data_IF_159823035327
#
_entry.id   IF_159823035327
#
_cell.length_a   1.000
_cell.length_b   1.000
_cell.length_c   1.000
_cell.angle_alpha   90.00
_cell.angle_beta   90.00
_cell.angle_gamma   90.00
#
_symmetry.space_group_name_H-M   'P 1'
#
loop_
_entity.id
_entity.type
_entity.pdbx_description
1 polymer ?
#
# COMPACT_ATOMS: atom_id res chain seq x y z
N UNK A 1 14.17 31.39 58.47
CA UNK A 1 14.64 29.99 58.28
C UNK A 1 13.15 29.20 57.93
N UNK A 2 12.46 29.07 58.59
CA UNK A 2 11.01 28.68 59.10
C UNK A 2 10.25 28.31 57.61
N UNK A 3 9.99 29.48 57.36
CA UNK A 3 8.68 30.36 55.93
C UNK A 3 9.36 29.51 54.47
N UNK A 4 10.88 29.66 54.92
CA UNK A 4 11.47 29.27 52.89
C UNK A 4 10.91 27.50 53.14
N UNK A 5 11.22 26.54 53.99
CA UNK A 5 10.89 25.18 53.94
C UNK A 5 9.61 24.94 53.44
N UNK A 6 8.87 25.72 54.70
CA UNK A 6 7.26 25.67 54.00
C UNK A 6 6.63 26.08 52.71
N UNK A 7 7.55 26.92 51.86
CA UNK A 7 6.99 26.99 50.70
C UNK A 7 7.62 26.19 49.68
N UNK A 8 8.70 25.10 49.97
CA UNK A 8 9.24 24.29 49.31
C UNK A 8 8.40 23.18 49.05
N UNK A 9 7.96 23.07 50.65
CA UNK A 9 7.23 21.54 50.98
C UNK A 9 5.74 21.72 50.31
N UNK A 10 4.88 22.64 50.33
CA UNK A 10 3.95 23.25 49.19
C UNK A 10 3.86 22.83 47.48
N UNK A 11 5.10 23.95 47.64
CA UNK A 11 5.62 23.60 45.88
C UNK A 11 6.01 22.23 45.44
N UNK A 12 6.55 21.52 46.55
CA UNK A 12 6.57 20.04 45.98
C UNK A 12 5.10 18.88 45.63
N UNK A 13 4.21 19.11 46.70
CA UNK A 13 3.22 19.05 47.20
C UNK A 13 2.38 19.12 45.88
N UNK A 14 2.14 20.14 45.32
CA UNK A 14 1.68 20.24 44.00
C UNK A 14 2.40 19.70 43.07
N UNK A 15 3.39 19.44 42.87
CA UNK A 15 4.21 18.66 41.85
C UNK A 15 3.05 17.10 41.68
N UNK A 16 3.00 16.43 43.12
CA UNK A 16 2.60 15.13 42.93
C UNK A 16 0.33 14.98 42.82
N UNK A 17 0.40 16.27 42.76
CA UNK A 17 -1.59 16.27 42.41
C UNK A 17 -1.45 16.01 40.66
N UNK A 18 -0.44 16.14 39.89
CA UNK A 18 -0.85 16.60 38.11
C UNK A 18 -0.95 14.94 37.92
N UNK A 19 -2.00 14.07 38.82
CA UNK A 19 -2.03 12.79 37.73
C UNK A 19 -1.74 12.70 36.27
N UNK A 20 -1.20 12.05 35.10
CA UNK A 20 -1.21 12.45 33.92
C UNK A 20 -2.26 12.06 33.62
N UNK A 21 -2.83 12.91 32.76
CA UNK A 21 -4.38 12.43 31.88
C UNK A 21 -3.23 11.21 30.91
N UNK A 22 -3.95 9.89 31.17
CA UNK A 22 -3.83 9.03 30.53
C UNK A 22 -4.76 9.24 29.21
N UNK A 23 -4.09 9.96 28.04
CA UNK A 23 -4.94 10.38 27.14
C UNK A 23 -5.09 8.64 26.50
N UNK A 24 -5.78 8.34 26.35
CA UNK A 24 -6.13 6.65 25.71
C UNK A 24 -5.78 7.15 24.15
N UNK A 25 -4.88 6.22 23.63
CA UNK A 25 -4.68 6.55 22.02
C UNK A 25 -6.28 5.92 21.37
N UNK A 26 -6.61 6.71 21.13
CA UNK A 26 -8.09 6.30 20.42
C UNK A 26 -7.23 5.77 19.29
N UNK A 27 -7.40 4.21 19.20
CA UNK A 27 -7.19 3.00 18.51
C UNK A 27 -8.27 3.55 16.67
N UNK A 28 -7.59 4.03 16.00
CA UNK A 28 -8.48 4.43 15.05
C UNK A 28 -9.00 2.73 14.46
N UNK A 29 -10.17 2.54 13.96
CA UNK A 29 -10.47 1.25 13.27
C UNK A 29 -9.30 1.19 11.85
N UNK A 30 -8.71 -0.06 12.26
CA UNK A 30 -7.49 -0.07 11.12
C UNK A 30 -8.35 0.30 9.88
N UNK A 31 -7.70 1.14 9.03
CA UNK A 31 -7.55 1.30 7.53
C UNK A 31 -7.83 0.22 6.89
N UNK A 32 -8.74 -0.48 6.19
CA UNK A 32 -8.73 -1.49 5.20
C UNK A 32 -8.58 -1.11 3.89
N UNK A 33 -7.63 -1.51 3.52
CA UNK A 33 -7.25 -1.46 2.20
C UNK A 33 -7.91 -1.97 1.33
N UNK A 34 -8.73 -1.42 0.53
CA UNK A 34 -9.82 -1.56 -0.42
C UNK A 34 -9.75 -1.49 -1.91
N UNK A 35 -9.68 -3.19 -2.96
CA UNK A 35 -9.24 -3.17 -4.23
C UNK A 35 -11.04 -2.69 -4.95
N UNK A 36 -10.18 -1.91 -6.04
CA UNK A 36 -11.83 -0.72 -6.69
C UNK A 36 -11.87 -1.97 -7.96
N UNK A 37 -12.97 -2.16 -8.23
CA UNK A 37 -13.40 -2.61 -9.88
C UNK A 37 -13.18 -1.31 -11.15
N UNK A 38 -12.17 -1.44 -11.36
CA UNK A 38 -12.24 -0.18 -12.57
C UNK A 38 -13.27 -0.14 -12.98
N UNK A 39 -13.86 -1.04 -13.75
CA UNK A 39 -14.91 -0.87 -14.38
C UNK A 39 -16.59 -0.13 -13.61
N UNK A 40 -16.45 -0.20 -12.23
CA UNK A 40 -17.47 0.91 -11.35
C UNK A 40 -18.23 1.05 -11.76
N UNK A 41 -19.43 1.43 -12.19
CA UNK A 41 -20.35 2.59 -12.10
C UNK A 41 -20.56 3.53 -10.72
N UNK A 42 -20.55 3.01 -10.04
CA UNK A 42 -20.77 3.41 -8.38
C UNK A 42 -20.12 4.86 -8.30
N UNK A 43 -21.19 5.66 -7.75
CA UNK A 43 -21.16 6.72 -7.36
C UNK A 43 -19.74 7.38 -5.86
N UNK A 44 -19.03 7.94 -5.63
CA UNK A 44 -18.51 8.29 -4.51
C UNK A 44 -19.46 9.84 -4.14
N UNK A 45 -19.82 9.62 -2.64
CA UNK A 45 -20.82 10.37 -2.21
C UNK A 45 -20.47 11.36 -1.24
N UNK A 46 -20.49 12.75 -0.79
CA UNK A 46 -19.96 13.85 0.01
C UNK A 46 -20.47 12.83 1.38
N UNK A 47 -21.44 12.71 1.15
CA UNK A 47 -22.33 12.45 2.89
C UNK A 47 -23.39 11.57 3.04
N UNK A 48 -23.70 10.66 3.89
CA UNK A 48 -24.61 9.56 3.88
C UNK A 48 -25.53 9.96 4.90
N UNK A 49 -27.26 10.24 4.83
CA UNK A 49 -28.36 10.14 5.63
C UNK A 49 -28.78 8.49 5.87
N UNK A 50 -30.08 8.57 6.75
CA UNK A 50 -30.52 7.80 7.20
C UNK A 50 -31.38 7.21 5.42
N UNK A 51 -31.61 7.86 4.88
CA UNK A 51 -32.63 7.58 3.88
C UNK A 51 -31.41 6.99 2.58
N UNK A 52 -30.31 7.42 2.67
CA UNK A 52 -29.13 6.92 1.45
C UNK A 52 -28.04 7.99 1.46
N UNK A 53 -27.17 7.74 0.59
CA UNK A 53 -26.15 8.97 0.02
C UNK A 53 -26.38 9.97 -0.72
N UNK A 54 -26.04 11.34 -0.58
CA UNK A 54 -26.29 12.41 -0.77
C UNK A 54 -24.71 13.10 -0.84
N UNK A 55 -25.31 13.81 -2.05
CA UNK A 55 -24.04 14.70 -2.54
C UNK A 55 -22.77 13.91 -3.58
N UNK A 56 -23.47 13.31 -4.86
CA UNK A 56 -22.29 12.97 -5.54
C UNK A 56 -21.31 13.36 -6.20
N UNK A 57 -20.06 13.21 -6.10
CA UNK A 57 -18.40 14.20 -5.91
C UNK A 57 -17.94 13.18 -7.01
N UNK A 58 -18.79 12.07 -7.43
CA UNK A 58 -17.95 11.77 -8.74
C UNK A 58 -18.05 10.12 -8.92
N UNK A 59 -17.82 9.57 -10.30
CA UNK A 59 -17.75 8.10 -10.51
C UNK A 59 -16.00 7.35 -9.69
N UNK A 60 -16.45 6.41 -9.19
CA UNK A 60 -15.59 5.54 -8.74
C UNK A 60 -14.31 5.09 -9.39
N UNK A 61 -14.71 4.82 -10.87
CA UNK A 61 -13.94 4.61 -12.02
C UNK A 61 -12.93 5.53 -12.44
N UNK A 62 -13.14 6.62 -12.04
CA UNK A 62 -12.30 8.08 -12.29
C UNK A 62 -10.72 7.64 -11.70
N UNK A 63 -10.58 6.67 -10.35
CA UNK A 63 -9.71 7.19 -9.50
C UNK A 63 -9.29 5.22 -9.56
N UNK A 64 -9.61 4.46 -10.49
CA UNK A 64 -9.19 3.05 -10.51
C UNK A 64 -8.06 2.71 -10.34
N UNK A 65 -6.76 3.75 -10.38
CA UNK A 65 -5.63 3.62 -9.92
C UNK A 65 -4.83 4.09 -8.86
N UNK A 66 -5.66 4.17 -7.96
CA UNK A 66 -5.67 5.36 -6.57
C UNK A 66 -5.89 4.01 -5.43
N UNK A 67 -5.16 4.19 -4.67
CA UNK A 67 -5.15 3.49 -3.35
C UNK A 67 -6.07 3.70 -2.39
N UNK A 68 -7.18 2.77 -2.74
CA UNK A 68 -8.45 3.00 -1.49
C UNK A 68 -8.13 2.71 -0.45
N UNK A 69 -8.92 2.98 0.76
CA UNK A 69 -8.64 2.75 2.33
C UNK A 69 -9.69 2.93 2.73
N UNK A 70 -10.73 1.83 3.23
CA UNK A 70 -11.88 2.30 4.82
C UNK A 70 -11.91 2.65 5.64
N UNK A 71 -12.30 3.81 6.00
CA UNK A 71 -12.35 3.86 7.42
C UNK A 71 -13.39 3.56 8.27
N UNK A 72 -14.51 3.71 7.40
CA UNK A 72 -15.97 3.56 8.40
C UNK A 72 -16.91 2.54 7.22
N UNK A 73 -17.79 2.10 8.17
CA UNK A 73 -18.95 1.14 7.39
C UNK A 73 -19.98 1.96 7.53
N UNK A 74 -21.15 1.99 6.93
CA UNK A 74 -22.72 2.45 7.44
C UNK A 74 -23.19 1.68 6.62
N UNK A 75 -24.54 0.93 7.15
CA UNK A 75 -25.63 0.48 6.33
C UNK A 75 -26.64 0.97 6.22
N UNK A 76 -27.27 1.04 5.09
CA UNK A 76 -28.29 1.78 4.66
C UNK A 76 -29.80 0.90 3.83
N UNK A 77 -30.61 0.47 4.43
CA UNK A 77 -32.07 -0.61 3.22
C UNK A 77 -30.57 -2.29 3.52
N UNK A 78 -30.57 -2.62 2.42
CA UNK A 78 -29.76 -4.11 1.66
C UNK A 78 -28.18 -3.00 1.50
N UNK A 79 -27.70 -2.47 1.45
CA UNK A 79 -26.33 -1.90 0.68
C UNK A 79 -25.85 -1.56 2.03
N UNK A 80 -24.33 -1.91 1.81
CA UNK A 80 -22.88 -1.38 2.60
C UNK A 80 -22.53 -0.47 1.91
N UNK A 81 -22.13 0.70 2.66
CA UNK A 81 -21.36 1.77 2.26
C UNK A 81 -20.02 2.23 3.16
N UNK A 82 -18.94 2.49 2.59
CA UNK A 82 -17.06 2.50 3.09
C UNK A 82 -17.40 3.54 2.99
N UNK A 83 -16.67 4.74 3.56
CA UNK A 83 -15.59 5.75 3.79
C UNK A 83 -14.68 6.00 3.95
N UNK A 84 -14.65 6.03 2.20
CA UNK A 84 -13.48 5.63 1.43
C UNK A 84 -12.22 6.87 1.42
N UNK A 85 -10.84 6.67 1.80
CA UNK A 85 -9.92 7.31 1.83
C UNK A 85 -9.63 6.86 0.08
N UNK A 86 -8.72 7.58 -0.93
CA UNK A 86 -8.05 7.38 -1.72
C UNK A 86 -6.65 8.18 -1.68
N UNK A 87 -5.56 7.67 -1.95
CA UNK A 87 -4.27 8.21 -1.70
C UNK A 87 -4.08 8.86 -0.43
N UNK A 88 -5.08 8.37 0.81
CA UNK A 88 -4.54 9.45 1.57
C UNK A 88 -5.57 10.65 2.00
N UNK A 89 -6.61 10.60 1.19
CA UNK A 89 -7.17 11.53 1.24
C UNK A 89 -8.61 11.43 1.38
N UNK A 90 -9.45 11.89 2.25
CA UNK A 90 -10.84 11.90 2.82
C UNK A 90 -11.64 12.12 1.24
N UNK A 91 -12.00 11.04 0.65
CA UNK A 91 -13.39 10.99 -0.42
C UNK A 91 -14.54 10.99 -0.42
N UNK A 92 -14.90 10.05 0.38
CA UNK A 92 -16.36 9.93 0.78
C UNK A 92 -17.33 8.34 1.02
N UNK A 93 -18.54 8.24 0.97
CA UNK A 93 -18.98 7.49 1.02
C UNK A 93 -18.67 6.13 -0.43
N UNK A 94 -18.33 5.40 -0.33
CA UNK A 94 -18.46 4.07 -1.60
C UNK A 94 -19.63 3.42 -1.67
N UNK A 95 -20.41 2.67 -2.32
CA UNK A 95 -21.18 1.79 -1.81
C UNK A 95 -20.02 0.43 -2.21
N UNK A 96 -19.99 -0.64 -1.10
CA UNK A 96 -19.31 -2.00 -0.98
C UNK A 96 -19.53 -2.77 -2.84
N UNK A 97 -20.34 -2.33 -3.67
CA UNK A 97 -20.33 -3.21 -4.44
C UNK A 97 -20.11 -2.07 -5.69
N UNK A 98 -18.72 -1.45 -5.11
CA UNK A 98 -17.83 -0.56 -6.47
C UNK A 98 -16.74 -1.44 -6.31
N UNK A 99 -16.21 -2.49 -5.46
CA UNK A 99 -15.03 -3.12 -4.98
C UNK A 99 -14.88 -4.50 -5.27
N UNK A 100 -14.07 -4.76 -5.72
CA UNK A 100 -13.64 -6.39 -6.53
C UNK A 100 -13.72 -7.04 -5.29
N UNK A 101 -14.96 -8.22 -5.19
CA UNK A 101 -15.25 -9.25 -3.96
C UNK A 101 -14.90 -10.15 -4.15
N UNK A 102 -14.40 -11.26 -3.40
CA UNK A 102 -13.65 -12.32 -3.46
C UNK A 102 -13.07 -12.64 -4.98
N UNK A 103 -12.36 -11.57 -4.95
CA UNK A 103 -10.94 -11.98 -6.32
C UNK A 103 -9.76 -12.06 -5.73
N UNK A 104 -9.12 -13.19 -6.96
CA UNK A 104 -7.76 -13.31 -6.59
C UNK A 104 -7.35 -12.88 -7.62
N UNK A 105 -6.27 -12.49 -7.80
CA UNK A 105 -5.22 -11.98 -8.86
C UNK A 105 -3.98 -12.41 -8.95
N UNK A 106 -3.34 -13.69 -10.08
CA UNK A 106 -1.91 -13.91 -9.98
C UNK A 106 -1.76 -13.81 -11.37
N UNK A 107 -0.70 -13.66 -11.41
CA UNK A 107 0.19 -14.19 -12.76
C UNK A 107 -0.30 -15.17 -13.51
N UNK A 108 -0.59 -15.49 -14.96
CA UNK A 108 -1.20 -16.40 -15.55
C UNK A 108 -0.05 -17.52 -15.44
N UNK A 109 0.93 -18.01 -15.96
CA UNK A 109 1.74 -18.13 -16.70
C UNK A 109 3.47 -17.49 -15.99
N UNK A 110 4.12 -18.65 -15.41
CA UNK A 110 5.52 -18.07 -15.03
C UNK A 110 6.63 -19.19 -15.31
N UNK A 111 7.68 -18.48 -15.90
CA UNK A 111 8.54 -19.38 -16.35
C UNK A 111 9.78 -19.58 -15.71
N UNK A 112 10.13 -20.61 -15.05
CA UNK A 112 11.52 -21.01 -14.64
C UNK A 112 12.30 -20.94 -15.07
N UNK A 113 14.27 -20.92 -14.74
CA UNK A 113 15.24 -21.45 -15.49
C UNK A 113 15.07 -22.76 -14.14
N UNK A 114 16.10 -23.48 -15.36
CA UNK A 114 16.27 -24.84 -14.46
C UNK A 114 17.41 -24.53 -13.29
N UNK A 115 17.40 -24.49 -11.90
CA UNK A 115 17.96 -23.90 -10.84
C UNK A 115 17.83 -25.04 -9.79
N UNK A 116 18.68 -26.39 -9.71
CA UNK A 116 18.78 -27.19 -8.53
C UNK A 116 18.44 -26.38 -7.19
N UNK A 117 19.12 -24.96 -7.08
CA UNK A 117 19.23 -24.00 -5.91
C UNK A 117 18.27 -23.82 -4.99
N UNK A 118 16.93 -23.46 -6.15
CA UNK A 118 16.15 -22.50 -6.48
C UNK A 118 14.81 -23.34 -5.90
N UNK A 119 13.92 -22.98 -5.26
CA UNK A 119 12.37 -23.34 -4.96
C UNK A 119 11.32 -22.14 -5.10
N UNK A 120 10.65 -21.83 -6.49
CA UNK A 120 9.97 -20.43 -6.34
C UNK A 120 8.60 -20.74 -5.56
N UNK A 121 8.50 -20.16 -4.30
CA UNK A 121 7.36 -19.73 -3.35
C UNK A 121 5.96 -18.98 -4.59
N UNK A 122 5.30 -20.51 -4.08
CA UNK A 122 3.83 -19.84 -5.33
C UNK A 122 3.23 -19.14 -5.15
N UNK A 123 3.23 -18.21 -3.87
CA UNK A 123 2.00 -17.05 -3.10
C UNK A 123 3.03 -16.03 -3.68
N UNK A 124 4.13 -15.88 -4.21
CA UNK A 124 4.52 -14.91 -4.99
C UNK A 124 4.29 -14.61 -6.25
N UNK A 125 3.17 -15.38 -6.93
CA UNK A 125 2.36 -15.08 -7.96
C UNK A 125 1.10 -14.65 -7.69
N UNK A 126 0.98 -14.11 -6.29
CA UNK A 126 -0.06 -13.22 -6.03
C UNK A 126 0.22 -11.94 -6.35
N UNK A 127 -0.84 -11.59 -7.10
CA UNK A 127 -0.81 -10.11 -7.55
C UNK A 127 -1.98 -9.13 -5.80
N UNK A 128 -2.95 -9.57 -5.95
CA UNK A 128 -3.53 -9.32 -4.80
C UNK A 128 -4.77 -10.39 -4.55
N UNK A 129 -5.18 -10.69 -3.36
CA UNK A 129 -6.68 -11.14 -3.04
C UNK A 129 -7.15 -10.51 -2.57
N UNK A 130 -8.43 -10.58 -2.51
CA UNK A 130 -9.90 -10.28 -1.63
C UNK A 130 -10.56 -10.67 -1.24
N UNK A 131 -11.35 -10.46 0.09
CA UNK A 131 -12.18 -10.99 0.85
C UNK A 131 -13.63 -10.81 0.20
N UNK A 132 -15.05 -11.01 0.55
CA UNK A 132 -16.30 -10.47 0.35
C UNK A 132 -16.86 -9.32 0.46
N UNK A 133 -16.04 -8.28 1.32
CA UNK A 133 -16.05 -6.99 1.46
C UNK A 133 -15.50 -6.57 0.12
N UNK A 134 -14.45 -6.77 -0.27
CA UNK A 134 -13.30 -5.88 -1.74
C UNK A 134 -11.97 -5.43 -0.51
N UNK A 135 -12.01 -6.09 0.40
CA UNK A 135 -10.57 -5.89 1.19
C UNK A 135 -9.84 -6.60 1.11
N UNK A 136 -8.09 -5.67 1.19
CA UNK A 136 -7.40 -6.92 0.36
C UNK A 136 -6.84 -7.46 1.90
N UNK A 137 -6.53 -8.97 1.46
CA UNK A 137 -5.94 -10.28 2.33
C UNK A 137 -4.87 -10.03 2.06
N UNK A 138 -3.84 -10.64 3.01
CA UNK A 138 -2.46 -10.71 3.38
C UNK A 138 -2.34 -12.32 2.95
N UNK A 139 -1.23 -12.57 1.42
CA UNK A 139 -1.42 -13.24 0.44
C UNK A 139 -0.99 -14.63 1.61
N UNK A 140 -0.34 -14.41 2.64
CA UNK A 140 -0.07 -15.90 3.55
C UNK A 140 -1.67 -16.49 4.22
N UNK A 141 -2.27 -15.34 4.12
CA UNK A 141 -3.91 -16.27 4.28
C UNK A 141 -4.87 -16.82 2.90
N UNK A 142 -3.98 -17.06 1.82
CA UNK A 142 -4.20 -17.64 0.75
C UNK A 142 -3.76 -19.29 0.60
N UNK A 143 -4.67 -20.01 0.58
CA UNK A 143 -4.34 -21.39 0.67
C UNK A 143 -3.86 -21.33 -1.74
N UNK A 144 -2.71 -22.22 -1.08
CA UNK A 144 -2.31 -23.05 -2.40
C UNK A 144 -2.32 -23.74 -2.44
N UNK A 145 -2.08 -24.67 -3.69
CA UNK A 145 -2.24 -26.39 -3.61
C UNK A 145 -0.80 -27.22 -3.75
N UNK A 146 0.24 -26.22 -3.81
CA UNK A 146 1.28 -26.65 -3.91
C UNK A 146 2.17 -25.04 -3.31
N UNK A 147 2.93 -25.28 -1.73
CA UNK A 147 3.39 -24.08 -1.37
C UNK A 147 4.67 -23.73 -2.18
N UNK A 148 5.34 -24.39 -2.32
CA UNK A 148 6.62 -24.55 -3.45
C UNK A 148 6.69 -25.11 -5.01
N UNK A 149 7.23 -24.56 -5.82
CA UNK A 149 7.70 -25.41 -6.98
C UNK A 149 9.56 -25.56 -7.04
N UNK A 150 9.74 -26.78 -7.46
CA UNK A 150 11.40 -26.77 -7.36
C UNK A 150 11.41 -26.60 -8.61
N UNK A 151 12.75 -26.05 -8.83
CA UNK A 151 13.28 -25.59 -10.00
C UNK A 151 14.33 -26.30 -10.89
N UNK A 152 14.16 -27.73 -10.43
CA UNK A 152 15.73 -28.59 -10.30
C UNK A 152 15.58 -29.96 -12.61
N UNK A 153 14.54 -29.77 -12.62
CA UNK A 153 13.92 -30.40 -13.73
C UNK A 153 12.80 -29.79 -14.17
N UNK A 154 12.68 -29.79 -15.86
CA UNK A 154 12.00 -29.36 -16.90
C UNK A 154 10.08 -30.12 -16.27
N UNK A 155 9.51 -29.34 -16.42
CA UNK A 155 8.33 -29.82 -15.52
C UNK A 155 7.32 -28.17 -15.59
N UNK A 156 5.61 -29.17 -15.63
CA UNK A 156 4.56 -27.62 -15.92
C UNK A 156 4.03 -28.19 -14.33
N UNK A 157 3.45 -26.97 -13.87
CA UNK A 157 2.91 -27.10 -12.19
C UNK A 157 1.63 -26.15 -12.59
N UNK A 158 0.63 -26.81 -12.60
CA UNK A 158 -1.09 -25.61 -12.24
C UNK A 158 -1.35 -25.51 -10.70
N UNK A 159 -0.80 -24.32 -10.26
CA UNK A 159 -1.52 -24.04 -8.99
C UNK A 159 -2.55 -23.47 -8.78
N UNK A 160 -3.17 -23.74 -8.31
CA UNK A 160 -4.81 -23.49 -7.49
C UNK A 160 -4.88 -22.65 -6.51
N UNK A 161 -5.33 -21.56 -6.38
CA UNK A 161 -5.20 -20.11 -4.96
C UNK A 161 -6.88 -20.48 -4.83
N UNK A 162 -6.92 -20.09 -3.50
CA UNK A 162 -8.55 -19.99 -2.98
C UNK A 162 -8.32 -19.38 -1.38
N UNK A 163 -9.21 -18.52 -1.52
CA UNK A 163 -9.29 -17.69 -0.27
C UNK A 163 -11.29 -17.33 -0.25
N UNK A 164 -11.94 -17.71 1.09
CA UNK A 164 -13.56 -17.71 0.42
C UNK A 164 -14.41 -18.63 -0.49
N UNK A 165 -14.87 -17.16 -1.34
CA UNK A 165 -15.23 -17.55 -2.61
C UNK A 165 -14.24 -17.63 -3.81
N UNK A 166 -13.27 -17.21 -3.01
CA UNK A 166 -12.21 -16.13 -4.50
C UNK A 166 -11.66 -18.10 -4.87
N UNK A 167 -11.22 -18.15 -5.98
CA UNK A 167 -10.51 -19.04 -6.99
C UNK A 167 -9.48 -18.36 -8.06
N UNK A 168 -8.67 -19.06 -8.04
CA UNK A 168 -7.09 -18.91 -9.28
C UNK A 168 -6.59 -19.54 -9.56
N UNK A 169 -5.78 -19.89 -10.80
CA UNK A 169 -4.81 -20.71 -11.11
C UNK A 169 -3.87 -20.14 -12.00
N UNK A 170 -2.48 -20.66 -11.65
CA UNK A 170 -1.39 -20.02 -12.24
C UNK A 170 -1.08 -21.37 -13.18
N UNK A 171 0.16 -21.41 -13.99
CA UNK A 171 0.76 -22.38 -14.42
C UNK A 171 2.53 -21.92 -14.31
N UNK A 172 3.47 -22.60 -13.85
CA UNK A 172 4.71 -22.64 -13.78
C UNK A 172 5.17 -23.74 -14.23
N UNK A 173 5.91 -23.25 -15.28
CA UNK A 173 6.78 -23.69 -15.74
C UNK A 173 8.37 -23.63 -15.84
N UNK A 174 9.39 -24.89 -15.84
CA UNK A 174 10.56 -25.47 -15.18
C UNK A 174 11.08 -25.59 -16.80
N UNK A 175 11.97 -24.56 -17.06
CA UNK A 175 12.59 -24.73 -18.64
C UNK A 175 13.55 -25.85 -18.79
N UNK A 176 13.66 -26.57 -19.54
CA UNK A 176 14.42 -27.90 -19.43
C UNK A 176 16.08 -27.22 -19.95
N UNK A 177 16.20 -26.12 -20.71
CA UNK A 177 17.57 -25.62 -21.02
C UNK A 177 18.57 -25.81 -19.75
N UNK A 178 19.33 -26.75 -19.97
CA UNK A 178 20.33 -26.59 -18.82
C UNK A 178 21.31 -25.58 -19.15
N UNK A 179 21.64 -24.71 -20.08
CA UNK A 179 23.01 -24.41 -20.18
C UNK A 179 22.16 -22.79 -19.94
N UNK A 180 21.60 -22.77 -19.88
CA UNK A 180 20.30 -21.10 -19.59
C UNK A 180 20.68 -20.68 -18.32
N UNK A 181 21.91 -19.89 -18.02
CA UNK A 181 23.08 -19.19 -17.37
C UNK A 181 22.51 -19.06 -15.92
N UNK A 182 22.76 -19.96 -15.06
CA UNK A 182 22.96 -19.77 -13.78
C UNK A 182 24.54 -19.13 -13.54
N UNK A 183 24.35 -18.01 -13.65
CA UNK A 183 26.17 -17.43 -13.07
C UNK A 183 26.64 -17.45 -11.34
N UNK A 184 27.12 -18.40 -10.87
CA UNK A 184 27.52 -18.55 -10.01
C UNK A 184 27.79 -17.52 -9.52
N UNK A 185 27.78 -16.71 -8.69
CA UNK A 185 28.26 -15.73 -8.00
C UNK A 185 29.96 -15.78 -7.33
N UNK A 186 30.69 -15.39 -8.18
CA UNK A 186 32.43 -15.92 -7.58
C UNK A 186 33.06 -14.63 -7.04
N UNK A 187 31.85 -13.76 -5.71
CA UNK A 187 32.50 -12.81 -5.60
C UNK A 187 32.06 -12.67 -3.89
N UNK A 188 33.11 -12.42 -2.97
CA UNK A 188 32.46 -12.77 -1.86
C UNK A 188 31.31 -11.95 -1.46
N UNK A 189 30.35 -12.13 -0.60
CA UNK A 189 29.34 -11.36 0.09
C UNK A 189 29.68 -10.45 0.46
N UNK A 190 29.46 -9.12 0.15
CA UNK A 190 29.43 -7.16 0.84
C UNK A 190 28.79 -7.40 2.25
N UNK A 191 29.61 -7.43 3.37
CA UNK A 191 29.34 -7.03 4.60
C UNK A 191 28.59 -5.38 4.77
N UNK A 192 27.17 -4.99 4.26
CA UNK A 192 26.49 -3.87 4.75
C UNK A 192 25.71 -4.02 6.03
N UNK A 193 26.23 -2.58 6.73
CA UNK A 193 25.63 -1.86 7.81
C UNK A 193 23.75 -1.98 7.42
N UNK A 194 23.07 -2.57 8.26
CA UNK A 194 21.76 -2.35 7.79
C UNK A 194 21.35 -0.93 8.15
N UNK A 195 20.67 -0.49 6.75
CA UNK A 195 20.24 0.96 6.92
C UNK A 195 18.67 0.95 7.16
N UNK A 196 18.23 1.82 8.29
CA UNK A 196 16.97 1.90 7.94
C UNK A 196 16.20 2.91 6.28
N UNK A 197 15.54 2.01 5.92
CA UNK A 197 15.56 2.59 4.22
C UNK A 197 14.10 3.38 4.16
N UNK A 198 13.51 4.08 5.27
CA UNK A 198 12.20 5.32 5.55
C UNK A 198 12.72 6.64 6.39
N UNK A 199 13.19 7.34 5.57
CA UNK A 199 13.34 8.83 5.07
C UNK A 199 12.06 9.32 5.35
N UNK A 200 11.15 10.31 6.30
CA UNK A 200 10.10 11.28 6.20
C UNK A 200 11.04 12.44 4.98
N UNK A 201 10.95 11.78 3.67
CA UNK A 201 11.23 13.20 2.77
C UNK A 201 9.77 13.63 1.78
N UNK A 202 9.43 14.74 2.73
CA UNK A 202 8.13 15.26 2.22
C UNK A 202 8.39 16.56 1.23
N UNK A 203 9.61 16.60 0.66
CA UNK A 203 9.73 17.17 -0.95
C UNK A 203 9.16 17.12 -2.22
N UNK A 204 9.47 17.94 -3.32
CA UNK A 204 9.26 16.89 -4.41
C UNK A 204 10.21 18.08 -5.51
N UNK A 205 10.89 17.35 -5.70
CA UNK A 205 11.87 18.15 -6.80
C UNK A 205 11.61 19.23 -8.01
N UNK A 206 12.18 20.24 -7.55
CA UNK A 206 12.87 21.73 -8.35
C UNK A 206 12.39 21.17 -9.76
N UNK A 207 12.69 20.84 -10.61
CA UNK A 207 12.38 20.36 -12.03
C UNK A 207 10.96 19.87 -12.07
N UNK A 208 10.32 19.79 -11.16
CA UNK A 208 8.93 19.51 -11.01
C UNK A 208 8.17 20.96 -11.46
N UNK A 209 7.14 20.90 -12.59
CA UNK A 209 6.46 22.24 -12.51
C UNK A 209 6.75 23.37 -12.78
N UNK A 210 8.01 23.00 -13.64
CA UNK A 210 8.31 24.38 -14.74
C UNK A 210 7.92 23.98 -16.08
N UNK A 211 6.76 24.40 -16.12
CA UNK A 211 5.80 24.57 -17.89
C UNK A 211 5.37 23.32 -18.05
N UNK A 212 4.29 22.87 -16.96
CA UNK A 212 3.60 21.51 -17.07
C UNK A 212 4.33 19.99 -17.54
N UNK A 213 5.71 19.97 -18.10
CA UNK A 213 6.62 18.82 -18.11
C UNK A 213 7.36 18.64 -17.49
N UNK A 214 7.28 16.98 -16.95
CA UNK A 214 8.61 16.48 -16.50
C UNK A 214 9.89 16.70 -17.18
N UNK A 215 10.94 16.93 -16.32
CA UNK A 215 12.18 17.19 -16.70
C UNK A 215 13.12 16.21 -16.38
N UNK A 216 14.05 14.95 -16.72
CA UNK A 216 14.62 14.11 -15.98
C UNK A 216 16.02 14.94 -15.10
N UNK A 217 16.01 14.58 -13.90
CA UNK A 217 16.95 15.25 -13.03
C UNK A 217 18.65 15.02 -14.18
N UNK A 218 19.06 16.29 -14.15
CA UNK A 218 20.24 16.46 -15.23
C UNK A 218 21.65 16.63 -14.11
N UNK A 219 21.34 16.15 -12.65
CA UNK A 219 22.17 16.22 -11.54
C UNK A 219 22.31 15.30 -10.52
N UNK A 220 22.99 14.78 -9.77
CA UNK A 220 22.43 13.64 -8.81
C UNK A 220 22.04 14.57 -7.26
N UNK A 221 20.87 13.84 -7.01
CA UNK A 221 20.49 13.96 -5.85
C UNK A 221 21.76 13.16 -4.90
N UNK A 222 21.91 13.31 -3.39
CA UNK A 222 22.62 13.38 -2.39
C UNK A 222 21.35 12.97 -0.88
N UNK A 223 21.00 12.20 -0.98
CA UNK A 223 20.39 11.07 0.38
C UNK A 223 21.42 10.98 1.29
N UNK A 224 21.02 11.65 2.41
CA UNK A 224 22.17 11.44 3.44
C UNK A 224 21.54 10.79 4.76
N UNK A 225 21.72 9.71 5.43
CA UNK A 225 21.43 9.06 6.37
C UNK A 225 22.59 8.44 7.35
N UNK A 226 23.12 9.96 8.34
CA UNK A 226 24.08 9.47 9.25
C UNK A 226 25.33 9.23 8.67
N UNK A 227 26.23 8.33 8.29
CA UNK A 227 26.95 8.28 7.93
C UNK A 227 26.76 7.55 6.47
N UNK A 228 25.93 7.09 5.52
CA UNK A 228 25.79 6.97 4.38
C UNK A 228 25.07 7.90 3.89
N UNK A 229 25.67 7.87 2.54
CA UNK A 229 25.34 9.14 1.77
C UNK A 229 24.95 8.17 0.08
N UNK A 230 23.89 8.45 -0.14
CA UNK A 230 23.41 7.68 -1.94
C UNK A 230 23.38 8.97 -2.44
N UNK A 231 24.39 9.17 -3.91
CA UNK A 231 23.99 9.48 -4.67
C UNK A 231 22.91 8.92 -5.88
N UNK A 232 22.07 9.41 -6.06
CA UNK A 232 20.86 8.95 -7.26
C UNK A 232 20.37 9.75 -7.90
N UNK A 233 19.99 9.72 -9.11
CA UNK A 233 19.14 10.77 -10.08
C UNK A 233 17.64 10.18 -10.15
N UNK A 234 17.37 8.97 -9.50
CA UNK A 234 16.11 9.15 -9.05
C UNK A 234 15.49 9.59 -7.72
N UNK A 235 14.27 10.66 -8.23
CA UNK A 235 13.95 11.30 -7.13
C UNK A 235 12.31 10.78 -6.87
N UNK A 236 11.74 10.10 -6.33
CA UNK A 236 10.02 9.45 -6.26
C UNK A 236 9.34 11.12 -5.80
N UNK A 237 8.26 11.30 -6.53
CA UNK A 237 7.21 12.23 -6.40
C UNK A 237 6.22 11.57 -5.60
N UNK A 238 5.58 12.38 -4.46
CA UNK A 238 4.42 11.77 -3.32
C UNK A 238 2.98 12.06 -4.87
N UNK A 239 2.77 11.56 -5.42
CA UNK A 239 1.52 11.73 -6.88
C UNK A 239 0.17 10.78 -6.29
N UNK A 240 -0.83 12.02 -6.55
CA UNK A 240 -2.11 11.24 -6.68
C UNK A 240 -1.91 10.75 -8.54
N UNK A 241 -3.02 9.37 -8.34
CA UNK A 241 -2.92 8.83 -9.52
C UNK A 241 -4.88 9.08 -10.55
N UNK A 242 -4.88 9.86 -11.73
CA UNK A 242 -5.84 9.43 -12.26
C UNK A 242 -6.35 9.02 -13.55
N UNK A 243 -7.05 8.22 -13.91
CA UNK A 243 -7.06 7.64 -14.34
C UNK A 243 -7.02 7.93 -16.32
N UNK A 244 -6.80 9.33 -16.49
CA UNK A 244 -6.63 9.39 -18.06
C UNK A 244 -5.57 9.88 -18.23
N UNK A 245 -4.25 9.94 -17.24
CA UNK A 245 -2.48 10.14 -17.75
C UNK A 245 -2.47 8.77 -18.46
N UNK A 246 -1.91 8.85 -19.31
CA UNK A 246 -0.83 7.80 -20.02
C UNK A 246 0.30 7.39 -19.01
N UNK A 247 0.44 8.18 -17.91
CA UNK A 247 1.48 8.07 -16.94
C UNK A 247 1.39 8.04 -15.83
N UNK A 248 0.18 7.94 -15.15
CA UNK A 248 0.21 7.94 -13.80
C UNK A 248 0.01 8.86 -13.08
N UNK A 249 0.88 10.14 -12.99
CA UNK A 249 0.87 11.15 -12.38
C UNK A 249 0.39 12.08 -12.51
N UNK A 250 0.26 12.61 -11.17
CA UNK A 250 -0.33 14.09 -10.36
C UNK A 250 0.67 14.77 -9.64
N UNK A 251 1.40 16.08 -10.26
CA UNK A 251 2.27 16.43 -8.77
C UNK A 251 2.03 16.67 -7.82
N UNK A 252 2.85 17.45 -7.24
CA UNK A 252 2.72 18.18 -5.70
C UNK A 252 1.44 18.87 -5.75
N UNK A 253 0.64 19.09 -4.41
CA UNK A 253 -0.18 19.78 -4.31
C UNK A 253 0.24 21.14 -3.83
N UNK A 254 0.09 22.13 -4.09
CA UNK A 254 0.37 23.30 -3.80
C UNK A 254 0.01 23.50 -2.16
N UNK A 255 0.72 24.25 -1.07
CA UNK A 255 -0.33 24.20 -0.05
C UNK A 255 -1.07 25.69 -0.26
N UNK A 256 -2.39 25.08 0.55
CA UNK A 256 -4.02 25.58 0.85
C UNK A 256 -5.00 25.02 0.51
N UNK A 257 -4.86 23.66 0.51
CA UNK A 257 -6.53 23.26 0.72
C UNK A 257 -7.08 23.13 1.88
N UNK A 258 -7.60 24.08 2.26
CA UNK A 258 -8.70 24.49 3.71
C UNK A 258 -8.97 23.27 4.37
N UNK A 259 -8.83 23.66 5.42
CA UNK A 259 -9.40 22.90 7.21
C UNK A 259 -10.92 22.29 7.11
#
# INVERSE_FOLDING_TARGET
>A
MKKLKIFIIISLMMLFLVRPKSVSAKSFSSFQTKMINGNSNYRIYQGMTHRGPVGSVGLARTFKYGNFQASAVKKVGKSKYYFVWIDGHKAGWLNQRAFLRNKISVVKKISLVNNPYYSFPTKDAINFATDSTGTVVNPNKVKASQDEVLSNSASEHKITFTYGKAHAHTVVEVRGDAQEEFGVADKPKQTGKSASSWFKHYRTSGNWGKGASYAPETKPHVLKSGSFKLKTYFYQPATLSQGRSQTGMVGPVPEGMII
#
